data_IF_504466160857
#
_entry.id   IF_504466160857
#
_cell.length_a   1.000
_cell.length_b   1.000
_cell.length_c   1.000
_cell.angle_alpha   90.00
_cell.angle_beta   90.00
_cell.angle_gamma   90.00
#
_symmetry.space_group_name_H-M   'P 1'
#
loop_
_entity.id
_entity.type
_entity.pdbx_description
1 polymer ?
#
# COMPACT_ATOMS: atom_id res chain seq x y z
N UNK A 1 7.58 -38.55 42.29
CA UNK A 1 8.16 -38.98 40.68
C UNK A 1 7.58 -40.33 41.23
N UNK A 2 6.43 -40.46 40.27
CA UNK A 2 5.99 -42.43 39.46
C UNK A 2 6.53 -42.25 38.71
N UNK A 3 7.31 -43.50 38.38
CA UNK A 3 8.08 -43.56 36.88
C UNK A 3 6.82 -44.07 35.86
N UNK A 4 6.69 -43.47 34.78
CA UNK A 4 6.12 -43.82 33.45
C UNK A 4 6.59 -45.41 33.07
N UNK A 5 5.80 -46.22 33.23
CA UNK A 5 6.36 -47.50 32.45
C UNK A 5 5.96 -47.75 31.17
N UNK A 6 7.15 -47.38 30.21
CA UNK A 6 7.13 -47.67 29.12
C UNK A 6 6.60 -48.69 28.08
N UNK A 7 5.32 -48.23 27.50
CA UNK A 7 4.57 -49.24 26.83
C UNK A 7 5.89 -50.38 25.89
N UNK A 8 5.34 -51.82 26.01
CA UNK A 8 6.50 -52.75 25.39
C UNK A 8 5.57 -52.57 24.03
N UNK A 9 6.22 -52.36 22.80
CA UNK A 9 5.88 -52.67 21.11
C UNK A 9 4.70 -53.92 21.47
N UNK A 10 3.59 -53.99 21.15
CA UNK A 10 3.22 -55.30 21.01
C UNK A 10 3.52 -55.53 19.78
N UNK A 11 4.27 -57.14 19.60
CA UNK A 11 4.27 -57.79 18.44
C UNK A 11 3.39 -57.98 17.76
N UNK A 12 3.71 -57.68 16.30
CA UNK A 12 2.82 -57.52 15.42
C UNK A 12 2.54 -59.51 14.64
N UNK A 13 1.31 -59.58 14.90
CA UNK A 13 1.06 -60.98 14.49
C UNK A 13 1.38 -61.03 13.21
N UNK A 14 2.32 -61.97 12.70
CA UNK A 14 2.48 -62.32 11.26
C UNK A 14 1.40 -63.85 10.49
N UNK A 15 0.73 -63.32 9.61
CA UNK A 15 -0.61 -64.30 8.99
C UNK A 15 0.13 -64.50 8.05
N UNK A 16 -0.21 -66.41 7.45
CA UNK A 16 0.23 -67.12 6.38
C UNK A 16 -0.36 -66.07 5.78
N UNK A 17 0.24 -66.13 3.97
CA UNK A 17 -0.82 -65.59 2.97
C UNK A 17 -1.83 -66.28 2.59
N UNK A 18 -1.53 -67.49 2.44
CA UNK A 18 -2.63 -68.76 2.58
C UNK A 18 -4.05 -68.64 3.05
N UNK A 19 -3.94 -68.47 4.17
CA UNK A 19 -4.82 -67.52 5.23
C UNK A 19 -5.53 -66.88 4.86
N UNK A 20 -4.84 -65.95 4.49
CA UNK A 20 -5.18 -64.18 3.96
C UNK A 20 -5.64 -64.78 2.58
N UNK A 21 -5.80 -65.16 1.76
CA UNK A 21 -5.90 -65.27 0.36
C UNK A 21 -7.12 -66.27 0.33
N UNK A 22 -7.53 -67.38 1.30
CA UNK A 22 -8.75 -68.33 2.00
C UNK A 22 -9.36 -67.22 2.39
N UNK A 23 -9.17 -66.22 3.02
CA UNK A 23 -10.54 -65.25 3.89
C UNK A 23 -10.88 -64.35 2.56
N UNK A 24 -10.01 -63.80 1.68
CA UNK A 24 -10.42 -63.09 1.34
C UNK A 24 -11.30 -63.55 -0.26
N UNK A 25 -10.89 -64.65 -0.65
CA UNK A 25 -11.70 -65.24 -1.50
C UNK A 25 -13.02 -65.93 -1.01
N UNK A 26 -13.35 -66.46 0.39
CA UNK A 26 -14.53 -67.22 0.92
C UNK A 26 -15.16 -66.29 1.91
N UNK A 27 -14.70 -65.65 2.14
CA UNK A 27 -14.95 -64.40 3.39
C UNK A 27 -15.55 -64.87 4.57
N UNK A 28 -14.45 -66.41 4.83
CA UNK A 28 -15.07 -67.28 6.14
C UNK A 28 -15.02 -66.31 7.49
N UNK A 29 -15.88 -66.03 7.65
CA UNK A 29 -16.31 -65.46 9.61
C UNK A 29 -16.21 -66.03 10.45
N UNK A 30 -16.39 -67.40 10.04
CA UNK A 30 -16.46 -68.64 11.11
C UNK A 30 -14.99 -68.59 11.40
N UNK A 31 -13.78 -68.89 10.17
CA UNK A 31 -12.56 -69.16 10.54
C UNK A 31 -11.34 -67.89 11.06
N UNK A 32 -12.30 -66.50 10.86
CA UNK A 32 -11.69 -65.53 11.33
C UNK A 32 -11.85 -65.25 13.12
N UNK A 33 -13.16 -65.92 13.31
CA UNK A 33 -13.54 -66.22 14.52
C UNK A 33 -12.48 -66.80 15.17
N UNK A 34 -12.45 -68.33 14.57
CA UNK A 34 -11.33 -69.36 15.35
C UNK A 34 -10.36 -68.93 15.59
N UNK A 35 -9.98 -68.14 14.47
CA UNK A 35 -7.93 -67.66 14.55
C UNK A 35 -8.08 -66.09 15.55
N UNK A 36 -8.86 -65.48 16.08
CA UNK A 36 -9.26 -65.06 16.95
C UNK A 36 -7.91 -63.57 16.01
N UNK A 37 -8.93 -63.69 15.22
CA UNK A 37 -7.81 -62.67 13.73
C UNK A 37 -9.06 -60.93 13.74
N UNK A 38 -8.29 -59.76 14.18
CA UNK A 38 -8.74 -58.83 14.33
C UNK A 38 -9.85 -57.93 13.51
N UNK A 39 -10.95 -57.24 13.55
CA UNK A 39 -11.48 -57.01 12.28
C UNK A 39 -11.13 -56.11 11.14
N UNK A 40 -10.13 -55.22 12.23
CA UNK A 40 -9.49 -53.97 11.21
C UNK A 40 -8.25 -54.88 10.35
N UNK A 41 -8.01 -56.08 10.89
CA UNK A 41 -6.72 -56.80 9.92
C UNK A 41 -7.66 -57.18 9.20
N UNK A 42 -8.39 -57.92 9.08
CA UNK A 42 -9.51 -58.37 7.69
C UNK A 42 -9.97 -57.56 7.07
N UNK A 43 -10.45 -55.84 7.28
CA UNK A 43 -10.77 -55.15 6.57
C UNK A 43 -9.53 -54.41 5.64
N UNK A 44 -8.74 -54.26 6.58
CA UNK A 44 -7.21 -54.41 5.75
C UNK A 44 -7.18 -54.82 4.51
N UNK A 45 -6.91 -55.63 4.92
CA UNK A 45 -7.17 -57.22 3.91
C UNK A 45 -7.70 -57.34 2.71
N UNK A 46 -9.24 -56.84 3.39
CA UNK A 46 -10.05 -56.49 2.04
C UNK A 46 -10.10 -55.49 1.18
N UNK A 47 -8.97 -54.24 1.88
CA UNK A 47 -9.14 -53.17 1.06
C UNK A 47 -7.70 -53.37 -0.02
N UNK A 48 -7.22 -53.70 0.60
CA UNK A 48 -5.62 -54.06 0.06
C UNK A 48 -5.54 -54.91 -1.08
N UNK A 49 -7.16 -55.97 -0.94
CA UNK A 49 -6.86 -57.06 -2.23
C UNK A 49 -6.14 -57.77 -2.10
N UNK A 50 -5.55 -58.89 -2.79
CA UNK A 50 -4.49 -59.98 -2.88
C UNK A 50 -3.27 -59.39 -3.51
N UNK A 51 -2.19 -60.23 -2.86
CA UNK A 51 -1.01 -59.38 -3.07
C UNK A 51 -0.33 -60.49 -4.02
N UNK A 52 0.07 -60.21 -5.12
CA UNK A 52 1.01 -61.43 -5.88
C UNK A 52 1.77 -61.70 -5.15
N UNK A 53 1.74 -63.02 -4.72
CA UNK A 53 2.78 -63.86 -4.36
C UNK A 53 3.38 -64.39 -5.38
N UNK A 54 5.00 -63.84 -4.85
CA UNK A 54 5.73 -64.50 -5.96
C UNK A 54 6.25 -65.46 -5.35
N UNK A 55 5.96 -66.88 -6.10
CA UNK A 55 6.09 -68.27 -5.51
C UNK A 55 7.48 -68.68 -6.08
N UNK A 56 8.61 -68.11 -6.03
CA UNK A 56 9.88 -68.57 -6.53
C UNK A 56 9.83 -70.42 -5.86
N UNK A 57 9.60 -70.94 -7.40
CA UNK A 57 9.67 -72.22 -7.47
C UNK A 57 11.10 -72.72 -6.40
N UNK A 58 11.23 -73.36 -5.20
CA UNK A 58 12.79 -73.67 -5.11
C UNK A 58 13.62 -74.67 -6.25
N UNK A 59 12.85 -74.95 -6.77
CA UNK A 59 13.57 -76.54 -7.49
C UNK A 59 13.69 -75.59 -8.92
N UNK A 60 13.99 -74.12 -9.33
CA UNK A 60 14.03 -73.75 -10.73
C UNK A 60 15.26 -72.49 -10.45
N UNK A 61 15.46 -72.19 -9.89
CA UNK A 61 17.30 -71.88 -9.41
C UNK A 61 17.58 -72.38 -8.62
N UNK A 62 19.13 -72.43 -8.98
CA UNK A 62 20.05 -72.79 -8.57
C UNK A 62 20.42 -71.64 -7.19
N UNK A 63 20.77 -71.87 -6.53
CA UNK A 63 20.95 -70.78 -5.09
C UNK A 63 22.11 -70.09 -5.64
N UNK A 64 22.87 -70.33 -6.26
CA UNK A 64 24.16 -69.35 -6.89
C UNK A 64 23.69 -68.55 -7.68
N UNK A 65 22.75 -68.99 -8.55
CA UNK A 65 21.73 -67.49 -9.27
C UNK A 65 21.01 -66.80 -8.69
N UNK A 66 20.74 -66.84 -7.71
CA UNK A 66 19.99 -66.25 -6.80
C UNK A 66 20.21 -65.61 -6.28
N UNK A 67 21.42 -65.50 -5.87
CA UNK A 67 22.55 -64.73 -4.79
C UNK A 67 23.34 -63.97 -5.92
N UNK A 68 23.65 -64.05 -7.02
CA UNK A 68 24.09 -63.21 -8.24
C UNK A 68 22.91 -62.72 -8.89
N UNK A 69 21.99 -62.52 -8.82
CA UNK A 69 21.01 -61.89 -9.15
C UNK A 69 20.88 -60.63 -7.86
N UNK A 70 20.20 -61.20 -6.59
CA UNK A 70 20.44 -60.07 -5.76
C UNK A 70 21.46 -59.48 -5.83
N UNK A 71 23.01 -59.93 -5.92
CA UNK A 71 23.84 -58.88 -5.81
C UNK A 71 23.67 -57.74 -6.57
N UNK A 72 23.40 -58.25 -8.09
CA UNK A 72 23.48 -57.75 -9.17
C UNK A 72 22.15 -56.42 -9.20
N UNK A 73 20.98 -56.83 -8.72
CA UNK A 73 20.44 -55.85 -7.87
C UNK A 73 20.67 -55.03 -6.49
N UNK A 74 21.39 -55.35 -5.75
CA UNK A 74 21.74 -54.60 -4.57
C UNK A 74 22.56 -53.12 -5.67
N UNK A 75 24.07 -54.14 -5.91
CA UNK A 75 24.98 -53.37 -6.83
C UNK A 75 23.86 -52.47 -7.73
N UNK A 76 22.71 -52.39 -8.37
CA UNK A 76 21.94 -51.22 -9.50
C UNK A 76 21.18 -50.36 -8.01
N UNK A 77 20.78 -50.64 -7.54
CA UNK A 77 19.92 -49.79 -6.04
C UNK A 77 21.21 -49.19 -5.44
N UNK A 78 22.32 -49.38 -4.69
CA UNK A 78 23.55 -48.31 -4.37
C UNK A 78 24.03 -47.89 -5.39
N UNK A 79 24.06 -47.57 -6.94
CA UNK A 79 24.43 -46.99 -8.24
C UNK A 79 23.29 -45.80 -8.41
N UNK A 80 21.89 -46.26 -8.78
CA UNK A 80 20.74 -45.16 -8.64
C UNK A 80 20.83 -44.23 -7.11
N UNK A 81 21.04 -44.91 -5.93
CA UNK A 81 21.58 -44.10 -4.96
C UNK A 81 22.14 -43.38 -4.53
N UNK A 82 23.19 -43.54 -5.65
CA UNK A 82 24.17 -42.20 -5.51
C UNK A 82 23.69 -41.74 -6.41
N UNK A 83 23.33 -41.91 -7.77
CA UNK A 83 23.06 -40.78 -8.61
C UNK A 83 21.79 -39.85 -8.51
N UNK A 84 21.34 -40.29 -7.43
CA UNK A 84 19.77 -39.64 -6.85
C UNK A 84 20.25 -38.45 -5.56
N UNK A 85 21.85 -39.02 -4.82
CA UNK A 85 22.20 -38.11 -3.98
C UNK A 85 23.23 -36.62 -4.85
N UNK A 86 23.97 -37.74 -6.16
CA UNK A 86 24.39 -36.33 -6.56
C UNK A 86 23.74 -35.11 -7.37
N UNK A 87 22.56 -35.78 -8.11
CA UNK A 87 20.98 -34.91 -8.40
C UNK A 87 21.03 -33.83 -7.26
N UNK A 88 20.67 -34.73 -6.23
CA UNK A 88 19.78 -33.74 -5.25
C UNK A 88 21.02 -32.68 -4.46
N UNK A 89 22.50 -33.06 -4.42
CA UNK A 89 23.59 -32.42 -4.40
C UNK A 89 23.63 -31.28 -5.38
N UNK A 90 23.48 -30.95 -6.53
CA UNK A 90 23.54 -30.55 -7.60
C UNK A 90 22.46 -29.13 -7.74
N UNK A 91 21.53 -30.21 -7.66
CA UNK A 91 19.87 -29.06 -7.30
C UNK A 91 19.74 -28.11 -6.27
N UNK A 92 20.35 -28.71 -5.23
CA UNK A 92 20.61 -27.64 -3.80
C UNK A 92 21.57 -26.78 -4.01
N UNK A 93 22.86 -26.52 -5.05
CA UNK A 93 23.72 -25.75 -5.25
C UNK A 93 23.12 -24.68 -5.99
N UNK A 94 22.08 -25.29 -7.20
CA UNK A 94 21.88 -24.66 -8.03
C UNK A 94 21.16 -23.46 -7.46
N UNK A 95 20.47 -23.65 -6.59
CA UNK A 95 19.26 -23.10 -5.32
C UNK A 95 17.49 -22.87 -6.21
N UNK A 96 17.92 -23.81 -7.00
CA UNK A 96 16.57 -23.86 -7.78
C UNK A 96 15.50 -24.64 -7.18
N UNK A 97 14.84 -23.80 -6.66
CA UNK A 97 13.45 -24.36 -6.05
C UNK A 97 11.76 -24.46 -6.92
N UNK A 98 11.43 -25.24 -7.29
CA UNK A 98 9.80 -25.18 -7.43
C UNK A 98 8.42 -24.64 -6.87
N UNK A 99 9.22 -24.19 -5.29
CA UNK A 99 8.05 -23.24 -4.46
C UNK A 99 8.43 -22.07 -4.95
N UNK A 100 9.63 -21.39 -5.41
CA UNK A 100 9.60 -20.18 -5.03
C UNK A 100 9.73 -19.37 -6.99
N UNK A 101 10.59 -20.24 -7.38
CA UNK A 101 10.46 -19.64 -9.02
C UNK A 101 9.35 -20.49 -9.63
N UNK A 102 9.75 -19.09 -10.87
CA UNK A 102 8.49 -19.51 -11.94
C UNK A 102 9.23 -20.03 -13.19
N UNK A 103 8.61 -20.83 -13.70
CA UNK A 103 8.63 -21.89 -14.81
C UNK A 103 7.41 -21.60 -15.91
N UNK A 104 8.15 -20.29 -16.95
CA UNK A 104 7.25 -20.06 -17.63
C UNK A 104 7.19 -20.84 -18.91
N UNK A 105 8.52 -21.43 -19.07
CA UNK A 105 8.05 -22.69 -20.57
C UNK A 105 6.90 -23.97 -20.13
N UNK A 106 5.64 -23.98 -21.03
CA UNK A 106 5.01 -25.18 -21.35
C UNK A 106 5.75 -26.44 -20.66
N UNK A 107 7.08 -26.79 -21.99
CA UNK A 107 7.48 -28.05 -22.50
C UNK A 107 8.07 -28.43 -20.69
N UNK A 108 8.87 -27.48 -20.19
CA UNK A 108 9.35 -27.89 -18.44
C UNK A 108 8.42 -28.37 -17.79
N UNK A 109 7.31 -27.73 -17.55
CA UNK A 109 6.00 -28.08 -16.81
C UNK A 109 5.41 -29.48 -16.94
N UNK A 110 5.30 -29.39 -18.39
CA UNK A 110 4.63 -31.29 -19.07
C UNK A 110 5.61 -32.18 -18.63
N UNK A 111 7.47 -31.95 -18.80
CA UNK A 111 7.99 -32.62 -18.34
C UNK A 111 8.32 -33.25 -17.07
N UNK A 112 7.74 -31.98 -15.82
CA UNK A 112 7.68 -32.30 -14.25
C UNK A 112 6.65 -32.73 -14.44
N UNK A 113 5.49 -32.99 -15.21
CA UNK A 113 4.12 -33.60 -14.86
C UNK A 113 4.08 -35.31 -15.25
N UNK A 114 4.98 -35.67 -16.36
CA UNK A 114 5.00 -36.81 -16.84
C UNK A 114 6.26 -37.55 -15.88
N UNK A 115 6.97 -36.55 -15.48
CA UNK A 115 7.73 -36.84 -14.34
C UNK A 115 7.19 -37.61 -12.93
N UNK A 116 6.42 -36.90 -12.61
CA UNK A 116 5.45 -36.74 -11.30
C UNK A 116 4.48 -38.09 -11.37
N UNK A 117 3.81 -38.16 -12.87
CA UNK A 117 3.00 -39.52 -13.40
C UNK A 117 3.85 -40.98 -13.00
N UNK A 118 5.09 -40.84 -13.45
CA UNK A 118 5.97 -41.90 -14.09
C UNK A 118 6.34 -42.62 -12.68
N UNK A 119 6.36 -41.65 -11.42
CA UNK A 119 7.00 -41.80 -10.25
C UNK A 119 5.81 -42.23 -9.08
N UNK A 120 4.51 -42.22 -9.51
CA UNK A 120 3.00 -42.49 -8.81
C UNK A 120 3.00 -43.80 -8.42
N UNK A 121 3.28 -45.21 -9.25
CA UNK A 121 3.61 -46.26 -8.97
C UNK A 121 4.24 -46.99 -7.51
N UNK A 122 5.27 -46.04 -7.48
CA UNK A 122 6.10 -46.42 -6.76
C UNK A 122 6.73 -45.32 -5.28
N UNK A 123 5.92 -44.21 -5.62
CA UNK A 123 5.56 -43.35 -4.53
C UNK A 123 4.59 -42.67 -4.34
N UNK A 124 3.79 -42.14 -3.19
CA UNK A 124 2.82 -41.87 -2.33
C UNK A 124 3.09 -40.12 -3.13
N UNK A 125 1.86 -39.82 -3.65
CA UNK A 125 1.92 -37.95 -4.00
C UNK A 125 2.12 -37.29 -2.88
N UNK A 126 1.94 -37.33 -1.70
CA UNK A 126 2.71 -36.44 -0.67
C UNK A 126 4.18 -36.43 -0.53
N UNK A 127 4.81 -37.63 -0.61
CA UNK A 127 6.32 -37.62 -1.03
C UNK A 127 6.65 -37.19 -2.18
N UNK A 128 6.41 -37.42 -3.09
CA UNK A 128 6.67 -37.27 -4.68
C UNK A 128 6.39 -35.28 -5.16
N UNK A 129 5.57 -34.60 -4.37
CA UNK A 129 5.70 -33.33 -4.06
C UNK A 129 6.49 -32.88 -2.90
N UNK A 130 6.92 -33.29 -1.81
CA UNK A 130 8.01 -32.68 -0.75
C UNK A 130 9.38 -32.74 -1.64
N UNK A 131 9.70 -33.89 -2.23
CA UNK A 131 11.03 -34.51 -2.79
C UNK A 131 11.10 -32.82 -4.43
N UNK A 132 9.99 -32.90 -4.89
CA UNK A 132 10.08 -31.67 -5.95
C UNK A 132 9.76 -30.31 -6.03
N UNK A 133 9.29 -30.28 -4.11
CA UNK A 133 8.94 -28.58 -3.63
C UNK A 133 7.93 -28.26 -4.21
N UNK A 134 6.97 -28.63 -5.13
CA UNK A 134 6.00 -28.35 -5.97
C UNK A 134 4.78 -28.53 -4.52
N UNK A 135 3.84 -27.02 -4.77
CA UNK A 135 2.44 -27.18 -4.13
C UNK A 135 1.88 -27.51 -4.71
N UNK A 136 0.74 -28.81 -4.04
CA UNK A 136 -0.33 -29.72 -4.87
C UNK A 136 -1.09 -28.04 -5.29
N UNK A 137 -1.75 -27.12 -5.06
CA UNK A 137 -2.45 -26.10 -5.33
C UNK A 137 -1.68 -26.08 -7.26
N UNK A 138 -0.44 -26.05 -7.07
CA UNK A 138 0.47 -25.52 -8.48
C UNK A 138 0.35 -26.63 -9.45
N UNK A 139 0.57 -27.63 -8.87
CA UNK A 139 0.44 -29.36 -9.19
C UNK A 139 -0.90 -29.44 -10.31
N UNK A 140 -2.07 -29.18 -9.59
CA UNK A 140 -3.33 -29.20 -10.04
C UNK A 140 -3.43 -28.22 -11.02
N UNK A 141 -3.11 -27.05 -10.90
CA UNK A 141 -3.55 -25.73 -11.78
C UNK A 141 -2.45 -26.17 -13.30
N UNK A 142 -1.86 -26.60 -13.12
CA UNK A 142 -0.97 -27.66 -14.25
C UNK A 142 -1.33 -28.63 -14.93
N UNK A 143 -1.73 -29.58 -14.02
CA UNK A 143 -2.64 -30.70 -14.69
C UNK A 143 -3.74 -30.13 -15.60
N UNK A 144 -4.70 -29.24 -15.05
CA UNK A 144 -5.71 -28.70 -15.71
C UNK A 144 -5.60 -27.80 -17.40
N UNK A 145 -4.66 -27.21 -16.92
CA UNK A 145 -3.67 -26.25 -18.11
C UNK A 145 -3.10 -27.30 -18.88
N UNK A 146 -2.49 -28.45 -18.74
CA UNK A 146 -2.31 -29.33 -19.74
C UNK A 146 -3.62 -30.11 -20.64
N UNK A 147 -4.33 -30.35 -20.26
CA UNK A 147 -5.86 -30.76 -20.94
C UNK A 147 -6.67 -29.94 -21.65
N UNK A 148 -5.89 -28.19 -21.87
CA UNK A 148 -6.21 -27.40 -22.74
C UNK A 148 -5.22 -27.25 -23.49
N UNK A 149 -4.24 -27.60 -23.71
CA UNK A 149 -2.90 -27.40 -23.95
C UNK A 149 -2.25 -25.99 -23.65
N UNK A 150 -2.97 -25.67 -22.28
CA UNK A 150 -2.38 -24.28 -22.35
C UNK A 150 -1.54 -24.34 -21.04
N UNK A 151 -0.19 -25.07 -20.94
CA UNK A 151 0.82 -24.77 -20.36
C UNK A 151 2.05 -23.66 -20.15
N UNK A 152 1.86 -23.18 -21.43
CA UNK A 152 2.76 -22.14 -21.38
C UNK A 152 1.96 -20.91 -20.69
N UNK A 153 3.02 -20.24 -19.97
CA UNK A 153 2.95 -18.85 -19.12
C UNK A 153 2.52 -18.13 -20.09
N UNK A 154 1.28 -17.43 -20.23
CA UNK A 154 0.72 -15.96 -21.29
C UNK A 154 1.85 -15.66 -20.76
N UNK A 155 2.31 -14.91 -21.74
CA UNK A 155 3.10 -13.39 -21.39
C UNK A 155 1.92 -12.80 -20.96
N UNK A 156 1.04 -12.52 -19.76
CA UNK A 156 1.08 -11.36 -18.77
C UNK A 156 1.92 -10.32 -18.82
N UNK A 157 0.74 -9.15 -20.10
CA UNK A 157 1.44 -7.85 -19.70
C UNK A 157 1.33 -7.25 -18.21
N UNK A 158 2.15 -7.39 -17.23
CA UNK A 158 2.47 -7.60 -16.35
C UNK A 158 2.53 -6.18 -15.13
N UNK A 159 2.84 -5.74 -15.81
CA UNK A 159 3.17 -4.00 -15.14
C UNK A 159 3.09 -2.81 -15.13
N UNK A 160 1.63 -3.05 -15.78
CA UNK A 160 0.51 -1.87 -15.94
C UNK A 160 -0.46 -2.32 -14.81
N UNK A 161 -0.75 -2.32 -13.90
CA UNK A 161 -2.46 -1.94 -12.98
C UNK A 161 -3.00 -0.89 -14.04
N UNK A 162 -4.59 -1.15 -14.53
CA UNK A 162 -5.27 -0.37 -15.32
C UNK A 162 -5.81 0.90 -14.35
N UNK A 163 -5.38 0.76 -13.12
CA UNK A 163 -5.76 2.23 -12.34
C UNK A 163 -4.46 3.22 -12.58
N UNK A 164 -3.70 2.68 -12.95
CA UNK A 164 -1.87 3.25 -13.09
C UNK A 164 -2.18 4.60 -13.91
N UNK A 165 -1.72 5.55 -13.63
CA UNK A 165 -1.22 7.36 -14.01
C UNK A 165 -1.12 6.85 -15.73
N UNK A 166 -1.64 7.45 -16.41
CA UNK A 166 -0.86 7.05 -17.98
C UNK A 166 -0.31 8.20 -18.00
N UNK A 167 0.48 8.15 -19.20
CA UNK A 167 1.69 8.90 -19.15
C UNK A 167 1.62 10.66 -19.20
N UNK A 168 0.56 10.78 -19.95
CA UNK A 168 0.10 12.19 -19.92
C UNK A 168 -0.08 12.67 -18.73
N UNK A 169 -0.94 12.47 -17.60
CA UNK A 169 -1.18 12.49 -16.56
C UNK A 169 0.13 12.80 -15.37
N UNK A 170 1.22 11.87 -15.27
CA UNK A 170 2.23 11.50 -14.98
C UNK A 170 3.78 13.25 -15.28
N UNK A 171 2.94 13.07 -16.95
CA UNK A 171 3.75 14.19 -17.60
C UNK A 171 3.02 16.02 -16.61
N UNK A 172 1.93 16.06 -16.55
CA UNK A 172 1.16 16.98 -16.26
C UNK A 172 1.38 17.28 -14.60
N UNK A 173 1.33 16.10 -14.48
CA UNK A 173 2.18 15.98 -12.15
C UNK A 173 3.61 17.00 -12.06
N UNK A 174 4.43 16.17 -13.55
CA UNK A 174 5.93 16.73 -13.59
C UNK A 174 5.78 18.23 -13.57
N UNK A 175 5.02 18.91 -14.60
CA UNK A 175 4.90 20.02 -15.46
C UNK A 175 4.94 21.17 -13.79
N UNK A 176 3.50 20.46 -13.51
CA UNK A 176 2.87 21.26 -12.11
C UNK A 176 3.85 21.45 -10.64
N UNK A 177 4.86 20.37 -10.95
CA UNK A 177 5.69 20.47 -9.32
C UNK A 177 6.85 21.06 -9.69
N UNK A 178 7.23 21.04 -11.27
CA UNK A 178 8.46 22.11 -11.53
C UNK A 178 8.40 23.63 -11.80
N UNK A 179 7.05 23.76 -11.92
CA UNK A 179 6.17 25.14 -12.20
C UNK A 179 6.50 26.35 -11.50
N UNK A 180 7.22 27.57 -11.63
CA UNK A 180 7.50 28.31 -10.70
C UNK A 180 6.30 28.74 -10.31
N UNK A 181 5.10 29.00 -10.79
CA UNK A 181 4.25 29.74 -10.09
C UNK A 181 3.12 28.58 -9.28
N UNK A 182 3.51 27.63 -8.92
CA UNK A 182 2.98 26.63 -8.12
C UNK A 182 4.23 26.69 -7.00
N UNK A 183 5.49 27.25 -6.92
CA UNK A 183 6.41 26.95 -5.87
C UNK A 183 6.23 27.33 -4.43
N UNK A 184 5.04 27.97 -3.99
CA UNK A 184 3.93 28.65 -3.14
C UNK A 184 3.31 27.76 -2.65
N UNK A 185 2.73 26.85 -3.29
CA UNK A 185 1.82 25.82 -2.79
C UNK A 185 2.31 24.55 -1.96
N UNK A 186 1.86 23.73 -1.25
CA UNK A 186 2.41 22.20 -0.99
C UNK A 186 1.55 21.20 -1.64
N UNK A 187 3.00 20.39 -1.91
CA UNK A 187 2.67 19.42 -2.13
C UNK A 187 0.96 18.78 -1.89
N UNK A 188 0.62 18.23 -0.94
CA UNK A 188 -1.15 18.43 -0.75
C UNK A 188 -1.55 19.00 -1.30
N UNK A 189 -1.84 20.51 -1.37
CA UNK A 189 -2.31 21.48 -1.64
C UNK A 189 -1.98 21.33 -3.46
N UNK A 190 -1.15 21.60 -3.93
CA UNK A 190 -1.07 21.42 -5.09
C UNK A 190 -1.61 20.50 -5.96
N UNK A 191 -1.46 18.80 -5.49
CA UNK A 191 -2.76 17.68 -5.72
C UNK A 191 -4.08 18.23 -6.04
N UNK A 192 -4.77 18.80 -5.33
CA UNK A 192 -5.83 19.28 -5.18
C UNK A 192 -6.49 20.33 -5.99
N UNK A 193 -5.47 21.35 -6.33
CA UNK A 193 -5.58 22.68 -6.71
C UNK A 193 -5.95 21.81 -8.41
N UNK A 194 -4.94 20.84 -8.42
CA UNK A 194 -5.09 20.18 -9.74
C UNK A 194 -6.26 19.78 -10.41
N UNK A 195 -6.95 18.93 -9.38
CA UNK A 195 -8.44 18.28 -9.46
C UNK A 195 -9.15 19.24 -9.48
N UNK A 196 -9.44 20.60 -9.03
CA UNK A 196 -9.83 21.56 -8.99
C UNK A 196 -9.67 22.20 -10.37
N UNK A 197 -8.84 22.47 -11.03
CA UNK A 197 -8.59 22.82 -12.67
C UNK A 197 -8.46 21.64 -13.34
N UNK A 198 -9.08 20.83 -13.24
CA UNK A 198 -9.69 19.48 -14.45
C UNK A 198 -8.26 19.03 -14.83
N UNK A 199 -6.89 19.36 -14.00
CA UNK A 199 -5.54 18.92 -14.70
C UNK A 199 -5.46 17.49 -14.72
N UNK A 200 -5.54 17.18 -13.50
CA UNK A 200 -5.29 15.63 -13.29
C UNK A 200 -5.99 15.16 -11.92
N UNK A 201 -6.90 13.58 -11.49
CA UNK A 201 -7.30 13.56 -10.61
C UNK A 201 -6.66 12.32 -9.84
N UNK A 202 -4.85 12.50 -9.23
CA UNK A 202 -4.27 11.69 -8.44
C UNK A 202 -4.79 11.96 -7.15
N UNK A 203 -4.67 11.06 -6.53
CA UNK A 203 -4.64 10.58 -4.45
C UNK A 203 -3.34 11.46 -4.41
N UNK A 204 -3.31 11.95 -3.40
CA UNK A 204 -1.85 13.30 -2.35
C UNK A 204 -0.79 11.80 -2.14
N UNK A 205 -1.18 10.99 -1.95
CA UNK A 205 -0.29 9.84 -1.83
C UNK A 205 0.38 9.26 -2.96
N UNK A 206 -0.09 9.46 -3.87
CA UNK A 206 0.41 9.07 -5.49
C UNK A 206 1.32 10.25 -5.92
N UNK A 207 0.77 11.67 -6.01
CA UNK A 207 1.72 12.60 -6.40
C UNK A 207 2.97 12.21 -5.43
N UNK A 208 2.80 12.07 -4.12
CA UNK A 208 4.24 12.41 -2.99
C UNK A 208 4.98 10.96 -3.46
N UNK A 209 4.55 9.90 -3.49
CA UNK A 209 5.07 8.85 -4.21
C UNK A 209 6.00 9.25 -5.30
N UNK A 210 5.39 9.77 -6.61
CA UNK A 210 6.03 10.07 -7.75
C UNK A 210 7.32 11.11 -7.73
N UNK A 211 6.45 12.48 -6.93
CA UNK A 211 7.71 13.46 -6.56
C UNK A 211 9.09 12.60 -6.09
N UNK A 212 8.82 11.81 -4.47
CA UNK A 212 10.29 10.87 -4.40
C UNK A 212 10.78 10.30 -4.93
N UNK A 213 10.13 9.34 -5.87
CA UNK A 213 11.15 8.17 -6.80
C UNK A 213 11.34 8.70 -7.75
N UNK A 214 11.04 9.92 -8.32
CA UNK A 214 11.65 10.94 -9.52
C UNK A 214 12.25 11.98 -9.00
N UNK A 215 12.69 12.45 -7.39
CA UNK A 215 13.25 13.35 -7.64
C UNK A 215 13.08 14.72 -7.56
N UNK A 216 11.88 14.50 -7.79
CA UNK A 216 11.86 16.06 -8.72
C UNK A 216 11.54 17.04 -7.73
N UNK A 217 10.95 17.25 -6.16
CA UNK A 217 11.27 17.60 -5.69
C UNK A 217 12.29 17.37 -3.88
N UNK A 218 12.70 18.41 -3.61
CA UNK A 218 13.48 17.88 -2.44
C UNK A 218 12.54 17.59 -1.15
N UNK A 219 12.82 16.30 -0.94
CA UNK A 219 11.91 15.77 0.51
C UNK A 219 12.04 16.60 1.59
N UNK A 220 10.99 16.65 2.00
CA UNK A 220 10.52 17.26 3.14
C UNK A 220 11.03 16.23 4.85
N UNK A 221 12.22 17.01 5.23
CA UNK A 221 12.57 16.04 6.48
C UNK A 221 11.99 16.42 7.60
N UNK A 222 10.98 15.98 8.58
CA UNK A 222 10.60 16.28 9.40
C UNK A 222 11.90 16.81 10.66
N UNK A 223 11.75 17.75 11.18
CA UNK A 223 12.91 18.15 11.86
C UNK A 223 12.09 17.72 13.79
N UNK A 224 11.13 17.81 13.53
CA UNK A 224 10.22 17.70 15.13
C UNK A 224 9.27 16.47 14.63
N UNK A 225 8.71 15.27 15.45
CA UNK A 225 7.90 14.49 15.67
C UNK A 225 6.46 15.25 15.82
N UNK A 226 5.11 14.96 14.83
CA UNK A 226 4.23 15.44 15.42
C UNK A 226 3.56 15.78 16.84
N UNK A 227 3.15 16.69 17.57
CA UNK A 227 2.70 16.60 18.68
C UNK A 227 1.45 16.74 18.39
N UNK A 228 0.78 16.07 19.47
CA UNK A 228 -0.91 15.80 19.07
C UNK A 228 -1.37 16.80 20.01
N UNK A 229 -1.96 17.57 19.36
CA UNK A 229 -2.70 19.46 19.16
C UNK A 229 -3.86 19.07 19.47
N UNK A 230 -5.07 19.26 20.48
CA UNK A 230 -6.07 19.22 20.36
C UNK A 230 -6.84 20.84 20.93
N UNK A 231 -6.66 21.80 19.19
CA UNK A 231 -6.73 22.72 19.22
C UNK A 231 -8.57 23.33 19.44
N UNK A 232 -8.82 24.85 19.95
CA UNK A 232 -9.99 24.97 20.16
C UNK A 232 -10.49 25.28 18.14
N UNK A 233 -12.03 25.06 18.47
CA UNK A 233 -12.42 24.67 16.83
C UNK A 233 -13.37 25.35 16.66
N UNK A 234 -13.98 26.44 15.51
CA UNK A 234 -15.25 26.98 15.54
C UNK A 234 -16.02 26.66 14.71
N UNK A 235 -17.09 26.75 14.55
CA UNK A 235 -18.37 26.17 13.71
C UNK A 235 -18.79 26.62 13.06
N UNK A 236 -19.05 28.14 12.83
CA UNK A 236 -19.13 29.02 11.81
C UNK A 236 -18.40 30.40 11.85
N UNK A 237 -17.87 30.84 11.00
CA UNK A 237 -17.53 31.70 10.40
C UNK A 237 -17.35 33.03 11.47
N UNK A 238 -16.57 33.76 11.67
CA UNK A 238 -16.67 34.98 12.98
C UNK A 238 -16.57 34.60 14.17
N UNK A 239 -16.53 33.14 14.99
CA UNK A 239 -17.03 32.67 16.29
C UNK A 239 -15.52 32.98 16.91
N UNK A 240 -14.98 32.55 16.03
CA UNK A 240 -13.06 32.86 16.71
C UNK A 240 -12.00 32.92 16.08
N UNK A 241 -11.42 34.09 16.35
CA UNK A 241 -10.54 34.70 15.69
C UNK A 241 -8.95 34.21 16.44
N UNK A 242 -7.86 34.48 15.84
CA UNK A 242 -6.65 34.65 16.27
C UNK A 242 -6.12 35.31 15.69
N UNK A 243 -5.11 36.39 16.59
CA UNK A 243 -4.55 37.40 16.18
C UNK A 243 -2.68 37.09 16.62
N UNK A 244 -1.68 36.71 15.99
CA UNK A 244 -0.24 36.84 16.49
C UNK A 244 0.57 37.66 15.33
N UNK A 245 1.93 38.02 15.61
CA UNK A 245 2.78 38.47 15.01
C UNK A 245 4.07 37.53 14.87
N UNK A 246 4.58 37.69 13.30
CA UNK A 246 5.79 36.75 13.23
C UNK A 246 6.70 37.70 12.40
N UNK A 247 8.29 37.72 13.28
CA UNK A 247 8.97 38.02 12.91
C UNK A 247 9.73 37.73 11.68
N UNK A 248 10.11 38.83 10.63
CA UNK A 248 11.34 38.39 9.84
C UNK A 248 12.27 39.26 9.76
N UNK A 249 13.31 38.51 9.41
CA UNK A 249 15.02 39.00 8.99
C UNK A 249 15.02 39.63 7.67
N UNK A 250 15.14 40.89 7.21
CA UNK A 250 15.74 41.29 5.80
C UNK A 250 17.12 40.92 6.02
N UNK A 251 17.69 40.75 4.55
CA UNK A 251 19.29 40.18 4.21
C UNK A 251 19.81 41.46 4.96
N UNK A 252 19.07 42.56 5.13
CA UNK A 252 20.47 44.11 5.67
C UNK A 252 20.60 43.64 7.07
N UNK A 253 19.71 42.55 7.46
CA UNK A 253 19.12 42.93 8.93
C UNK A 253 18.47 43.48 10.02
N UNK A 254 17.67 44.30 9.18
CA UNK A 254 16.13 44.77 9.63
C UNK A 254 15.55 43.89 10.14
N UNK A 255 14.86 43.79 11.06
CA UNK A 255 13.84 42.92 11.74
C UNK A 255 12.02 43.69 10.83
N UNK A 256 11.61 42.75 10.37
CA UNK A 256 10.32 43.17 9.66
C UNK A 256 9.17 42.28 10.55
N UNK A 257 7.74 43.25 11.08
CA UNK A 257 6.91 42.00 12.29
C UNK A 257 5.83 42.14 11.09
N UNK A 258 5.45 41.18 11.14
CA UNK A 258 3.99 40.95 10.50
C UNK A 258 2.48 40.09 11.47
N UNK A 259 2.24 41.22 11.03
CA UNK A 259 1.09 41.11 11.98
C UNK A 259 -0.29 39.90 11.40
N UNK A 260 -1.11 39.28 11.43
CA UNK A 260 -2.12 39.05 11.07
C UNK A 260 -3.42 38.56 11.72
N UNK A 261 -4.46 38.48 11.23
CA UNK A 261 -5.77 37.97 12.03
C UNK A 261 -6.58 36.76 11.05
N UNK A 262 -6.16 35.54 11.79
CA UNK A 262 -7.15 34.40 10.71
C UNK A 262 -8.30 34.09 11.65
N UNK A 263 -9.60 33.64 11.05
CA UNK A 263 -10.30 32.89 10.91
C UNK A 263 -10.28 31.72 11.16
N UNK A 264 -10.89 31.32 12.59
CA UNK A 264 -10.46 29.63 12.91
C UNK A 264 -11.34 28.80 12.22
N UNK A 265 -12.78 29.30 11.84
CA UNK A 265 -13.49 28.14 11.59
C UNK A 265 -12.91 28.08 9.73
N UNK A 266 -12.97 29.34 8.79
CA UNK A 266 -12.66 29.08 7.26
C UNK A 266 -10.86 29.10 7.31
N UNK A 267 -10.04 29.45 8.30
CA UNK A 267 -8.51 29.69 7.78
C UNK A 267 -8.53 30.49 6.98
N UNK A 268 -9.57 31.84 6.81
CA UNK A 268 -8.95 33.04 5.93
C UNK A 268 -8.07 34.02 6.90
N UNK A 269 -7.03 34.39 6.21
CA UNK A 269 -6.96 35.85 6.84
C UNK A 269 -7.69 37.10 6.42
N UNK A 270 -7.96 37.59 7.91
CA UNK A 270 -8.97 38.51 7.64
C UNK A 270 -7.99 39.72 6.89
N UNK A 271 -6.96 40.00 7.97
CA UNK A 271 -6.66 41.09 8.05
C UNK A 271 -5.18 40.67 8.02
N UNK A 272 -4.30 41.53 7.32
CA UNK A 272 -2.74 41.45 7.71
C UNK A 272 -1.84 42.92 7.74
N UNK A 273 -0.72 43.18 8.51
CA UNK A 273 0.21 44.07 7.49
C UNK A 273 1.40 43.57 8.22
N UNK A 274 2.53 44.68 7.68
CA UNK A 274 3.61 44.29 7.97
C UNK A 274 4.33 45.94 8.50
N UNK A 275 5.35 45.75 9.56
CA UNK A 275 5.64 47.45 9.92
C UNK A 275 6.88 47.05 10.50
N UNK A 276 7.88 47.82 10.83
CA UNK A 276 9.24 48.11 10.72
C UNK A 276 9.70 48.05 12.05
N UNK A 277 8.74 48.52 13.22
CA UNK A 277 9.27 48.77 14.77
C UNK A 277 7.77 47.57 15.25
N UNK A 278 8.14 47.38 16.12
CA UNK A 278 7.08 46.54 16.94
C UNK A 278 6.34 47.51 17.92
N UNK A 279 5.15 47.96 17.26
CA UNK A 279 4.14 48.87 17.87
C UNK A 279 2.79 48.49 18.09
N UNK A 280 2.19 48.83 18.86
CA UNK A 280 1.13 48.72 19.28
C UNK A 280 -0.05 48.74 18.26
N UNK A 281 -0.41 50.03 17.33
CA UNK A 281 -0.24 51.00 16.56
C UNK A 281 -0.73 50.06 15.09
N UNK A 282 0.22 49.06 14.82
CA UNK A 282 0.00 47.92 13.81
C UNK A 282 -1.11 47.11 14.07
N UNK A 283 -1.28 46.34 15.25
CA UNK A 283 -1.86 45.68 16.07
C UNK A 283 -3.49 46.51 15.85
N UNK A 284 -3.57 47.30 16.30
CA UNK A 284 -4.91 48.38 16.23
C UNK A 284 -5.48 47.92 14.53
N UNK A 285 -4.59 48.19 13.96
CA UNK A 285 -5.28 48.80 12.27
C UNK A 285 -5.34 47.31 11.50
N UNK A 286 -4.69 46.25 11.96
CA UNK A 286 -5.15 45.16 11.90
C UNK A 286 -6.39 44.35 12.27
N UNK A 287 -6.47 44.78 13.42
CA UNK A 287 -8.01 44.64 14.28
C UNK A 287 -9.47 45.29 13.27
N UNK A 288 -9.21 46.96 13.71
CA UNK A 288 -9.91 47.15 12.64
C UNK A 288 -10.12 46.92 11.17
N UNK A 289 -9.47 46.52 10.25
CA UNK A 289 -9.33 46.08 9.29
C UNK A 289 -10.13 44.82 9.43
N UNK A 290 -9.63 43.80 10.06
CA UNK A 290 -10.49 42.54 9.97
C UNK A 290 -11.93 42.60 10.95
N UNK A 291 -12.21 43.74 11.43
CA UNK A 291 -13.75 44.09 11.98
C UNK A 291 -14.75 44.66 10.75
N UNK A 292 -14.37 45.13 9.87
CA UNK A 292 -14.88 45.18 8.77
C UNK A 292 -15.47 44.08 7.98
N UNK A 293 -14.92 43.20 8.16
CA UNK A 293 -15.57 41.77 7.86
C UNK A 293 -17.02 40.90 8.38
N UNK A 294 -16.96 41.44 9.92
CA UNK A 294 -18.31 41.71 10.65
C UNK A 294 -19.63 41.97 10.09
N UNK A 295 -20.17 41.17 9.02
CA UNK A 295 -21.55 41.90 8.73
C UNK A 295 -22.89 41.95 10.03
N UNK A 296 -22.71 40.97 10.82
CA UNK A 296 -23.76 40.85 11.69
C UNK A 296 -23.24 41.41 13.63
N UNK A 297 -23.92 41.41 14.43
CA UNK A 297 -23.70 41.80 15.79
C UNK A 297 -23.20 40.95 16.73
N UNK A 298 -22.32 39.93 16.08
CA UNK A 298 -21.60 38.45 16.13
C UNK A 298 -20.19 39.63 17.38
N UNK A 299 -20.05 39.33 17.96
CA UNK A 299 -18.74 39.19 18.71
C UNK A 299 -17.68 38.14 18.66
N UNK A 300 -16.56 38.23 18.04
CA UNK A 300 -15.89 37.12 17.58
C UNK A 300 -15.09 37.26 19.07
N UNK A 301 -14.56 35.80 19.51
CA UNK A 301 -13.47 35.52 20.55
C UNK A 301 -11.99 35.75 19.71
N UNK A 302 -11.57 37.09 19.78
CA UNK A 302 -9.96 36.95 19.88
C UNK A 302 -9.19 36.31 21.08
N UNK A 303 -8.35 35.09 20.27
CA UNK A 303 -7.18 34.45 20.84
C UNK A 303 -5.96 35.54 20.80
N UNK A 304 -5.38 35.96 21.56
CA UNK A 304 -3.92 36.59 22.06
C UNK A 304 -3.11 36.15 22.22
N UNK A 305 -2.32 36.05 22.26
CA UNK A 305 -0.56 36.12 23.08
C UNK A 305 -0.91 37.23 23.67
N UNK A 306 0.24 37.20 25.36
CA UNK A 306 0.02 37.83 26.63
C UNK A 306 1.30 38.91 26.14
N UNK A 307 1.81 39.14 24.89
CA UNK A 307 2.54 40.50 24.66
C UNK A 307 2.37 41.33 24.67
N UNK A 308 2.74 42.41 24.71
CA UNK A 308 2.85 43.92 24.61
C UNK A 308 2.22 44.37 23.80
N UNK A 309 2.52 43.98 22.83
CA UNK A 309 1.39 44.58 21.55
C UNK A 309 0.20 43.89 21.36
N UNK A 310 -0.46 43.03 22.14
CA UNK A 310 -1.50 42.68 22.40
C UNK A 310 -2.61 43.18 23.93
N UNK A 311 -1.79 43.76 24.36
CA UNK A 311 -2.10 43.68 25.95
C UNK A 311 -1.97 45.20 25.74
N UNK A 312 -2.54 46.02 26.18
CA UNK A 312 -2.28 47.55 26.00
C UNK A 312 -3.29 48.62 26.12
N UNK A 313 -3.13 49.99 26.44
CA UNK A 313 -5.03 50.21 26.59
C UNK A 313 -5.42 51.17 25.09
N UNK A 314 -4.19 50.82 23.88
CA UNK A 314 -4.76 51.57 23.01
C UNK A 314 -5.34 50.05 22.03
N UNK A 315 -4.69 48.80 22.17
CA UNK A 315 -5.27 47.67 21.74
C UNK A 315 -7.24 47.51 22.60
N UNK A 316 -6.69 47.45 23.84
CA UNK A 316 -8.57 47.25 24.80
C UNK A 316 -9.29 48.75 23.73
N UNK A 317 -8.99 49.72 23.55
CA UNK A 317 -10.17 50.54 23.14
C UNK A 317 -10.08 50.88 22.14
N UNK A 318 -9.71 49.77 20.70
CA UNK A 318 -9.57 49.56 19.84
C UNK A 318 -10.62 47.75 19.90
N UNK A 319 -10.22 47.01 20.32
CA UNK A 319 -11.19 45.75 21.09
C UNK A 319 -12.69 46.24 21.08
N UNK A 320 -12.65 47.40 22.05
CA UNK A 320 -14.23 47.67 22.58
C UNK A 320 -15.02 48.28 20.94
N UNK A 321 -13.87 49.17 20.39
CA UNK A 321 -14.84 49.76 19.10
C UNK A 321 -14.73 49.05 18.08
N UNK A 322 -14.19 47.68 18.25
CA UNK A 322 -14.35 46.97 17.10
C UNK A 322 -15.32 45.65 17.75
N UNK A 323 -16.12 45.58 18.48
CA UNK A 323 -16.95 44.55 19.22
C UNK A 323 -16.35 43.03 19.55
N UNK A 324 -15.11 42.98 19.61
CA UNK A 324 -14.21 41.72 19.72
C UNK A 324 -13.71 41.37 21.25
N UNK A 325 -14.19 40.45 21.35
CA UNK A 325 -14.01 39.77 23.45
C UNK A 325 -12.42 39.08 22.92
N UNK A 326 -11.41 39.79 23.80
CA UNK A 326 -10.22 38.68 23.93
C UNK A 326 -10.25 38.00 24.88
N UNK A 327 -9.45 36.88 24.67
CA UNK A 327 -9.14 35.30 25.43
C UNK A 327 -7.83 35.50 25.27
N UNK A 328 -6.81 35.41 26.52
CA UNK A 328 -5.66 35.45 26.26
C UNK A 328 -4.88 33.84 26.18
N UNK A 329 -4.07 33.74 25.25
CA UNK A 329 -3.86 32.35 24.84
C UNK A 329 -2.68 31.21 25.18
N UNK A 330 -2.79 30.23 25.46
CA UNK A 330 -1.93 29.84 26.64
C UNK A 330 -1.90 30.06 28.25
N UNK A 331 -2.64 31.33 28.80
CA UNK A 331 -3.16 31.42 30.01
C UNK A 331 -3.90 30.88 30.17
N UNK A 332 -5.42 31.20 29.86
CA UNK A 332 -6.52 30.77 30.08
C UNK A 332 -7.15 29.75 29.02
N UNK A 333 -6.57 28.93 27.78
CA UNK A 333 -7.05 27.98 26.89
C UNK A 333 -5.36 27.18 26.20
N UNK A 334 -4.99 26.00 26.86
CA UNK A 334 -3.82 25.57 25.83
C UNK A 334 -4.06 25.34 24.91
N UNK A 335 -2.92 25.22 24.30
CA UNK A 335 -2.66 25.20 22.60
C UNK A 335 -3.40 25.90 21.55
N UNK A 336 -4.09 27.41 22.55
CA UNK A 336 -5.21 27.93 21.58
C UNK A 336 -4.68 28.39 20.35
N UNK A 337 -3.69 29.39 20.30
CA UNK A 337 -2.83 29.41 19.19
C UNK A 337 -2.15 29.00 17.80
N UNK A 338 -2.27 27.69 17.89
CA UNK A 338 -2.09 27.06 16.64
C UNK A 338 -2.23 26.73 15.34
N UNK A 339 -3.64 27.42 15.12
CA UNK A 339 -4.08 27.61 13.76
C UNK A 339 -2.84 28.91 13.27
N UNK A 340 -2.67 30.37 14.19
CA UNK A 340 -1.87 30.97 12.91
C UNK A 340 -0.69 30.81 13.06
N UNK A 341 0.06 30.27 13.97
CA UNK A 341 1.84 29.47 14.11
C UNK A 341 1.39 28.70 12.79
N UNK A 342 0.46 27.83 12.53
CA UNK A 342 0.78 27.07 11.59
C UNK A 342 0.40 27.25 10.25
N UNK A 343 -0.11 28.55 9.85
CA UNK A 343 0.15 29.43 8.63
C UNK A 343 0.99 30.30 8.68
N UNK A 344 1.80 30.65 9.53
CA UNK A 344 2.85 31.13 9.67
C UNK A 344 4.31 30.53 9.18
N UNK A 345 4.15 29.02 9.91
CA UNK A 345 4.46 28.07 8.87
C UNK A 345 4.64 27.80 7.55
N UNK A 346 3.83 27.86 7.07
CA UNK A 346 3.64 28.07 5.69
C UNK A 346 4.08 28.73 5.00
N UNK A 347 3.24 30.20 5.12
CA UNK A 347 4.21 31.25 4.69
C UNK A 347 5.12 31.96 4.64
N UNK A 348 6.31 31.32 5.72
CA UNK A 348 7.63 31.50 6.14
C UNK A 348 8.69 30.72 5.26
N UNK A 349 8.27 29.07 5.68
CA UNK A 349 9.13 27.85 5.04
C UNK A 349 8.61 27.71 3.61
N UNK A 350 7.45 27.67 3.16
CA UNK A 350 6.95 27.34 2.01
C UNK A 350 7.58 29.11 0.40
N UNK A 351 7.03 29.75 0.80
CA UNK A 351 6.90 30.91 0.45
C UNK A 351 8.57 32.19 0.57
N UNK A 352 8.20 32.86 1.76
CA UNK A 352 9.23 33.77 1.92
C UNK A 352 10.81 33.37 2.03
N UNK A 353 11.14 32.32 2.40
CA UNK A 353 12.67 31.76 2.63
C UNK A 353 13.01 31.47 1.41
N UNK A 354 12.14 30.89 0.70
CA UNK A 354 12.20 30.93 -1.00
C UNK A 354 12.80 32.35 -2.03
N UNK A 355 12.54 33.40 -1.56
CA UNK A 355 12.60 34.54 -1.91
C UNK A 355 13.38 35.23 -1.71
N UNK A 356 14.28 36.44 -2.22
CA UNK A 356 15.22 37.17 -1.68
C UNK A 356 14.18 38.23 -0.96
N UNK A 357 14.49 38.51 0.32
CA UNK A 357 14.17 39.06 1.07
C UNK A 357 14.71 40.88 1.32
N UNK A 358 15.28 41.67 0.51
CA UNK A 358 16.28 42.65 0.82
C UNK A 358 15.45 43.83 0.80
N UNK A 359 14.11 44.39 0.57
CA UNK A 359 13.59 45.20 1.10
C UNK A 359 12.17 45.12 1.74
N UNK A 360 11.79 45.80 2.62
CA UNK A 360 10.27 45.47 3.16
C UNK A 360 8.86 46.36 2.18
N UNK A 361 9.35 46.35 1.60
CA UNK A 361 8.40 46.79 0.07
C UNK A 361 8.36 45.26 -0.77
N UNK A 362 9.63 44.61 -1.07
CA UNK A 362 9.72 43.57 -1.33
C UNK A 362 8.63 42.15 -0.58
N UNK A 363 8.92 42.27 0.86
CA UNK A 363 8.23 41.54 1.84
C UNK A 363 6.90 41.19 1.79
N UNK A 364 6.58 42.93 1.73
CA UNK A 364 4.67 43.62 1.59
C UNK A 364 4.11 42.96 0.38
N UNK A 365 4.69 42.70 -0.69
CA UNK A 365 4.51 42.38 -1.88
C UNK A 365 4.30 40.79 -2.14
N UNK A 366 5.40 40.26 -1.33
CA UNK A 366 5.66 38.88 -1.21
C UNK A 366 4.06 38.14 -0.11
N UNK A 367 4.18 38.74 0.93
CA UNK A 367 3.14 38.36 1.97
C UNK A 367 1.56 38.91 1.03
N UNK A 368 1.41 40.45 0.70
CA UNK A 368 -0.08 40.37 -0.27
C UNK A 368 0.00 38.88 -1.59
N UNK A 369 0.96 38.46 -2.11
CA UNK A 369 0.14 37.32 -3.00
C UNK A 369 0.15 36.31 -2.51
N UNK A 370 1.02 35.64 -1.06
CA UNK A 370 0.44 34.34 -0.53
C UNK A 370 -0.76 34.59 0.03
N UNK A 371 -1.05 35.57 0.75
CA UNK A 371 -2.32 35.79 1.45
C UNK A 371 -3.38 35.92 0.41
N UNK A 372 -3.16 36.12 -0.68
CA UNK A 372 -4.69 36.42 -1.77
C UNK A 372 -4.43 34.59 -2.21
N UNK A 373 -3.43 34.08 -2.69
CA UNK A 373 -3.36 32.90 -2.63
C UNK A 373 -4.02 31.60 -1.79
N UNK A 374 -3.40 32.07 -0.70
CA UNK A 374 -3.45 31.21 0.06
C UNK A 374 -5.45 31.64 0.68
N UNK A 375 -6.12 32.54 0.23
CA UNK A 375 -7.62 32.86 0.50
C UNK A 375 -8.24 32.47 -0.43
N UNK A 376 -7.43 32.62 -1.42
CA UNK A 376 -8.73 32.67 -2.83
C UNK A 376 -8.32 31.05 -3.50
N UNK A 377 -6.99 30.75 -3.91
CA UNK A 377 -6.36 29.74 -4.85
C UNK A 377 -6.43 28.78 -4.27
N UNK A 378 -5.67 28.19 -3.45
CA UNK A 378 -5.43 27.66 -2.17
C UNK A 378 -6.46 26.29 -1.33
N UNK A 379 -6.59 25.30 -1.94
CA UNK A 379 -7.30 24.30 -1.42
C UNK A 379 -6.81 24.03 0.14
N UNK A 380 -7.75 23.99 1.31
CA UNK A 380 -7.16 23.70 2.45
C UNK A 380 -7.30 22.43 2.99
N UNK A 381 -6.32 21.64 3.47
CA UNK A 381 -6.61 20.06 3.86
C UNK A 381 -7.60 19.40 4.55
N UNK A 382 -7.95 20.80 5.40
CA UNK A 382 -9.35 20.48 6.27
C UNK A 382 -10.52 20.55 5.88
N UNK A 383 -10.75 20.66 4.44
CA UNK A 383 -12.28 21.34 4.05
C UNK A 383 -12.37 20.77 2.22
N UNK A 384 -12.07 19.35 2.46
CA UNK A 384 -12.28 18.26 1.10
C UNK A 384 -12.14 18.61 -0.17
N UNK A 385 -11.32 19.86 -0.34
CA UNK A 385 -11.28 20.90 -1.43
C UNK A 385 -11.71 22.52 -1.49
N UNK A 386 -11.91 22.93 -0.90
CA UNK A 386 -12.54 23.97 -0.48
C UNK A 386 -11.62 25.10 0.07
N UNK A 387 -11.31 26.36 -0.63
CA UNK A 387 -10.54 27.14 -0.14
C UNK A 387 -10.69 27.99 0.93
N UNK A 388 -10.04 29.09 2.06
CA UNK A 388 -10.57 29.73 2.72
C UNK A 388 -11.52 30.47 2.68
N UNK A 389 -11.57 31.15 1.32
CA UNK A 389 -12.66 32.21 1.19
C UNK A 389 -13.77 31.25 0.96
N UNK A 390 -13.92 30.17 0.25
CA UNK A 390 -15.49 29.65 -0.15
C UNK A 390 -15.83 28.86 0.99
N UNK A 391 -15.42 28.42 2.20
CA UNK A 391 -15.69 28.06 3.89
C UNK A 391 -15.90 29.55 4.32
N UNK A 392 -15.53 30.30 4.08
CA UNK A 392 -15.71 32.14 4.95
C UNK A 392 -17.00 32.22 4.24
N UNK A 393 -17.11 32.16 2.85
CA UNK A 393 -18.53 32.82 2.36
C UNK A 393 -19.37 31.46 2.26
N UNK A 394 -19.25 30.37 2.60
CA UNK A 394 -20.20 29.70 2.49
C UNK A 394 -20.66 28.93 0.90
N UNK A 395 -19.59 29.19 -0.39
CA UNK A 395 -19.67 29.11 -1.46
C UNK A 395 -19.48 28.05 -2.19
N UNK A 396 -18.61 27.07 -1.37
CA UNK A 396 -17.78 26.07 -1.92
C UNK A 396 -18.48 24.80 -1.95
N UNK A 397 -20.08 24.95 -1.35
CA UNK A 397 -20.59 23.75 -0.83
C UNK A 397 -20.75 22.41 -1.23
N UNK A 398 -20.68 22.65 -2.27
CA UNK A 398 -21.11 21.31 -3.59
C UNK A 398 -19.83 21.06 -4.49
N UNK A 399 -18.78 21.76 -3.85
CA UNK A 399 -17.28 21.88 -4.84
C UNK A 399 -16.92 20.06 -4.30
N UNK A 400 -17.23 19.42 -2.64
CA UNK A 400 -16.77 18.14 -2.23
C UNK A 400 -17.32 16.98 -3.52
N UNK A 401 -18.73 17.00 -4.19
CA UNK A 401 -19.29 16.12 -4.82
C UNK A 401 -18.74 16.01 -6.27
N UNK A 402 -18.88 17.55 -6.66
CA UNK A 402 -18.02 17.91 -7.61
C UNK A 402 -16.90 17.34 -8.19
N UNK A 403 -15.81 17.40 -7.38
CA UNK A 403 -14.71 17.01 -7.51
C UNK A 403 -14.89 15.29 -7.13
N UNK A 404 -15.86 14.66 -6.41
CA UNK A 404 -16.03 12.98 -6.29
C UNK A 404 -16.66 12.96 -7.47
N UNK A 405 -17.28 13.30 -7.85
CA UNK A 405 -17.66 12.86 -9.63
C UNK A 405 -16.61 12.88 -10.88
N UNK A 406 -16.29 14.26 -10.45
CA UNK A 406 -14.80 14.38 -11.04
C UNK A 406 -13.46 13.34 -11.42
N UNK A 407 -13.24 12.86 -10.02
CA UNK A 407 -12.90 12.27 -10.10
C UNK A 407 -12.77 10.23 -10.46
N UNK A 408 -14.04 10.46 -10.18
CA UNK A 408 -14.65 8.91 -10.93
C UNK A 408 -14.40 8.56 -12.29
N UNK A 409 -15.11 10.16 -13.04
CA UNK A 409 -15.13 10.10 -14.57
C UNK A 409 -13.70 9.85 -14.76
N UNK A 410 -12.53 10.63 -14.13
CA UNK A 410 -10.95 10.20 -14.61
C UNK A 410 -10.62 8.79 -14.22
N UNK A 411 -11.04 8.21 -13.37
CA UNK A 411 -10.63 6.99 -13.30
C UNK A 411 -11.30 6.18 -14.36
N UNK A 412 -12.54 6.05 -14.63
CA UNK A 412 -12.74 5.57 -15.38
C UNK A 412 -12.23 5.41 -17.15
N UNK A 413 -11.97 6.94 -17.70
CA UNK A 413 -11.23 7.62 -18.76
C UNK A 413 -9.85 6.41 -18.66
N UNK A 414 -9.18 6.73 -17.36
CA UNK A 414 -7.89 5.93 -17.39
C UNK A 414 -8.30 4.61 -17.32
N UNK A 415 -8.91 4.40 -16.73
CA UNK A 415 -9.35 2.08 -17.11
C UNK A 415 -9.53 1.95 -18.66
N UNK A 416 -10.27 2.29 -19.23
CA UNK A 416 -10.13 2.58 -20.32
C UNK A 416 -8.99 2.94 -21.70
N UNK A 417 -8.07 3.96 -21.21
CA UNK A 417 -6.76 4.35 -22.12
C UNK A 417 -5.82 3.44 -21.38
N UNK A 418 -5.85 2.82 -20.18
CA UNK A 418 -4.54 1.75 -20.00
C UNK A 418 -5.37 0.15 -20.45
N UNK A 419 -6.51 -0.02 -20.47
CA UNK A 419 -6.89 -1.44 -22.04
C UNK A 419 -6.70 -1.03 -23.41
N UNK A 420 -7.05 -0.05 -23.44
CA UNK A 420 -6.64 0.25 -24.86
C UNK A 420 -5.59 0.17 -25.47
N UNK A 421 -4.57 0.31 -24.48
CA UNK A 421 -3.26 0.14 -24.65
C UNK A 421 -3.02 -1.19 -25.20
N UNK A 422 -2.52 -1.74 -26.25
CA UNK A 422 -1.78 -2.98 -26.87
C UNK A 422 -0.74 -2.99 -26.46
N UNK A 423 -0.27 -4.08 -25.69
CA UNK A 423 1.64 -4.54 -25.39
C UNK A 423 1.89 -4.86 -26.92
N UNK A 424 2.66 -4.38 -27.39
CA UNK A 424 2.98 -5.08 -29.23
C UNK A 424 3.73 -6.67 -28.95
N UNK A 425 4.24 -6.71 -27.77
CA UNK A 425 4.63 -8.18 -27.60
C UNK A 425 3.49 -8.93 -28.02
N UNK A 426 1.88 -8.52 -27.15
CA UNK A 426 1.34 -9.73 -27.20
C UNK A 426 0.17 -9.51 -28.26
N UNK A 427 0.54 -8.52 -29.24
CA UNK A 427 -0.20 -8.57 -30.45
C UNK A 427 0.55 -9.29 -31.55
N UNK A 428 1.67 -9.60 -31.59
CA UNK A 428 2.91 -10.70 -32.42
C UNK A 428 2.96 -12.28 -31.95
N UNK A 429 2.28 -12.00 -30.52
CA UNK A 429 1.34 -13.89 -30.27
C UNK A 429 -0.07 -13.96 -30.59
N UNK A 430 -0.61 -13.01 -30.93
CA UNK A 430 -1.97 -13.39 -31.70
C UNK A 430 -2.15 -13.67 -32.71
N UNK A 431 -1.05 -13.31 -33.90
CA UNK A 431 -0.66 -13.45 -35.40
C UNK A 431 -0.28 -14.89 -35.46
N UNK A 432 0.29 -15.90 -34.64
CA UNK A 432 0.69 -17.17 -35.15
C UNK A 432 -0.02 -18.40 -34.77
N UNK A 433 -1.37 -18.05 -34.50
CA UNK A 433 -2.44 -19.15 -34.13
C UNK A 433 -3.03 -19.62 -35.45
N UNK A 434 -2.32 -20.45 -36.60
CA UNK A 434 -3.01 -21.51 -37.28
C UNK A 434 -4.41 -21.79 -36.84
N UNK A 435 -5.79 -21.27 -37.15
CA UNK A 435 -6.68 -22.53 -36.96
C UNK A 435 -6.59 -23.82 -37.31
N UNK A 436 -7.39 -24.78 -36.19
CA UNK A 436 -6.65 -25.98 -37.15
C UNK A 436 -7.86 -26.08 -38.03
N UNK A 437 -7.63 -26.28 -39.74
CA UNK A 437 -8.90 -26.81 -40.37
C UNK A 437 -9.86 -28.24 -39.65
N UNK A 438 -10.63 -28.12 -39.41
CA UNK A 438 -11.28 -29.85 -39.41
C UNK A 438 -11.49 -30.25 -40.53
N UNK A 439 -11.30 -31.46 -40.52
CA UNK A 439 -11.20 -31.69 -42.78
C UNK A 439 -12.63 -32.51 -42.29
N UNK A 440 -13.68 -32.71 -43.19
CA UNK A 440 -15.12 -32.88 -43.24
C UNK A 440 -15.48 -35.04 -43.15
#
# INVERSE_FOLDING_TARGET
MIPTLAATPRARRAYDHRLREHILRTGARALTRRLVIPRSTVSTWQRRGPRPVVTVEPFEHDRQQLLAKIEKLDRRARILAAVVRLLLALLRASGFSLASERLPQGAAKGSILRAISGAQPFLPRAAIFRIVRLEPARYHAWRRAAVVCGLDDRSSCPRTSPGQLTATEVSTIKEMVLAPEFRHMPLCTLAVYAQRIGKVFAAVTTWAKLVSERGWRRPRQRVHPPKPTIGVRATRPNEIWHIDLSIVRLLDGTKAYIHAVIDNFSRKILAWTVATRLDPTATCQVLLAAGKHLVSAGRPDLYADSGVENVNAAVDATLWSACLNRILAQVEVAYSNSMIEAFWRSLKHQWLYLNSLDAIERLRALVAFFVEAHNTQMPHPAFRGQTPDEMYFATGANLPDELAAARAKARAARLAANRAMSCGRCADQQAVLPVPEIPP
#
